data_IF_591251814344
#
_entry.id   IF_591251814344
#
_cell.length_a   1.000
_cell.length_b   1.000
_cell.length_c   1.000
_cell.angle_alpha   90.00
_cell.angle_beta   90.00
_cell.angle_gamma   90.00
#
_symmetry.space_group_name_H-M   'P 1'
#
loop_
_entity.id
_entity.type
_entity.pdbx_description
1 polymer ?
#
# COMPACT_ATOMS: atom_id res chain seq x y z
N UNK A 1 -7.47 -17.00 3.60
CA UNK A 1 -8.63 -16.70 4.76
C UNK A 1 -9.59 -16.01 4.08
N UNK A 2 -10.30 -15.77 5.17
CA UNK A 2 -11.94 -14.53 4.80
C UNK A 2 -12.50 -14.49 5.99
N UNK A 3 -13.27 -13.61 6.09
CA UNK A 3 -13.86 -13.27 7.50
C UNK A 3 -13.19 -12.26 8.48
N UNK A 4 -13.36 -11.23 9.43
CA UNK A 4 -14.46 -9.92 8.66
C UNK A 4 -14.55 -8.91 9.93
N UNK A 5 -14.32 -8.14 10.11
CA UNK A 5 -14.56 -6.92 10.97
C UNK A 5 -14.41 -6.97 12.31
N UNK A 6 -13.86 -6.14 12.85
CA UNK A 6 -14.30 -4.68 13.69
C UNK A 6 -13.12 -4.02 14.46
N UNK A 7 -13.36 -2.88 14.39
CA UNK A 7 -12.46 -1.45 14.87
C UNK A 7 -12.31 -1.64 16.88
N UNK A 8 -11.07 -1.97 17.21
CA UNK A 8 -11.03 -0.58 18.69
C UNK A 8 -10.31 -0.08 18.29
N UNK A 9 -10.42 1.47 18.55
CA UNK A 9 -9.30 2.55 18.63
C UNK A 9 -8.61 2.43 19.97
N UNK A 10 -7.44 2.40 20.11
CA UNK A 10 -6.62 2.82 21.12
C UNK A 10 -5.31 4.02 20.59
N UNK A 11 -5.65 5.09 21.04
CA UNK A 11 -5.20 6.38 20.82
C UNK A 11 -4.08 6.58 22.18
N UNK A 12 -2.75 6.10 21.58
CA UNK A 12 -1.66 6.53 22.78
C UNK A 12 -0.74 7.50 21.72
N UNK A 13 -1.14 8.95 21.52
CA UNK A 13 -0.42 10.05 21.45
C UNK A 13 0.93 9.69 22.09
N UNK A 14 1.80 10.08 21.07
CA UNK A 14 3.05 10.16 21.43
C UNK A 14 3.54 10.97 20.00
N UNK A 15 3.50 12.54 20.73
CA UNK A 15 3.98 13.60 19.14
C UNK A 15 5.92 13.31 19.41
N UNK A 16 6.06 12.87 18.41
CA UNK A 16 7.21 12.69 18.06
C UNK A 16 7.49 13.99 16.85
N UNK A 17 7.54 15.41 16.43
CA UNK A 17 7.75 15.93 16.10
C UNK A 17 8.99 15.84 14.88
N UNK A 18 8.70 15.41 13.80
CA UNK A 18 10.07 15.29 13.04
C UNK A 18 9.12 15.73 11.88
N UNK A 19 9.35 17.37 11.41
CA UNK A 19 8.75 18.02 10.43
C UNK A 19 9.26 17.27 8.93
N UNK A 20 7.78 17.11 8.40
CA UNK A 20 7.72 17.68 6.45
C UNK A 20 6.72 18.45 7.05
N UNK A 21 6.30 20.09 6.67
CA UNK A 21 5.03 20.57 6.68
C UNK A 21 4.87 19.95 5.44
N UNK A 22 5.93 19.02 4.26
CA UNK A 22 5.45 18.57 2.55
C UNK A 22 4.14 18.13 2.61
N UNK A 23 3.70 18.47 1.59
CA UNK A 23 2.32 17.45 1.11
C UNK A 23 3.06 15.99 0.25
N UNK A 24 1.99 14.85 0.45
CA UNK A 24 2.19 13.85 -0.59
C UNK A 24 2.94 13.81 -1.59
N UNK A 25 2.47 15.00 -2.54
CA UNK A 25 2.68 15.76 -3.81
C UNK A 25 4.39 16.04 -3.66
N UNK A 26 4.74 17.05 -2.66
CA UNK A 26 6.09 17.60 -2.48
C UNK A 26 6.93 16.74 -2.52
N UNK A 27 6.63 15.41 -1.29
CA UNK A 27 7.47 14.15 -1.05
C UNK A 27 7.73 13.63 -2.37
N UNK A 28 6.59 12.65 -2.55
CA UNK A 28 6.86 12.37 -4.02
C UNK A 28 8.26 13.20 -5.08
N UNK A 29 7.37 14.56 -5.85
CA UNK A 29 8.59 15.28 -6.51
C UNK A 29 9.81 15.17 -6.16
N UNK A 30 10.01 16.01 -4.98
CA UNK A 30 11.35 15.97 -4.35
C UNK A 30 12.33 14.79 -4.08
N UNK A 31 11.86 13.62 -3.91
CA UNK A 31 12.48 12.71 -3.86
C UNK A 31 12.59 12.11 -5.58
N UNK A 32 11.74 12.67 -6.42
CA UNK A 32 11.78 11.66 -7.94
C UNK A 32 11.95 13.58 -8.96
N UNK A 33 12.68 13.55 -8.49
CA UNK A 33 12.56 15.16 -9.58
C UNK A 33 12.46 14.86 -11.29
N UNK A 34 13.06 13.87 -11.65
CA UNK A 34 13.34 13.68 -12.89
C UNK A 34 11.67 12.84 -13.11
N UNK A 35 11.02 12.68 -12.37
CA UNK A 35 9.79 11.38 -12.66
C UNK A 35 8.66 12.16 -14.30
N UNK A 36 8.51 11.13 -14.87
CA UNK A 36 7.78 11.27 -15.66
C UNK A 36 6.26 10.92 -15.47
N UNK A 37 5.26 11.62 -15.78
CA UNK A 37 3.72 10.82 -15.50
C UNK A 37 3.41 9.70 -16.23
N UNK A 38 3.09 8.37 -15.90
CA UNK A 38 2.93 7.35 -16.02
C UNK A 38 1.59 6.82 -15.59
N UNK A 39 0.69 6.35 -16.35
CA UNK A 39 -0.63 6.09 -15.83
C UNK A 39 -0.98 4.38 -16.38
N UNK A 40 -1.00 3.54 -15.04
CA UNK A 40 -1.02 2.36 -15.09
C UNK A 40 -2.73 1.92 -15.24
N UNK A 41 -2.53 1.21 -16.72
CA UNK A 41 -3.53 0.84 -16.93
C UNK A 41 -4.42 -0.75 -16.65
N UNK A 42 -3.70 -1.28 -16.79
CA UNK A 42 -3.22 -2.78 -15.64
C UNK A 42 -2.35 -3.27 -15.09
N UNK A 43 -2.52 -4.10 -13.90
CA UNK A 43 -1.41 -4.88 -13.12
C UNK A 43 -2.23 -5.99 -13.38
N UNK A 44 -1.21 -7.20 -13.51
CA UNK A 44 -1.80 -8.78 -13.75
C UNK A 44 -0.56 -9.47 -12.59
N UNK A 45 -1.35 -10.28 -11.98
CA UNK A 45 -0.83 -11.10 -11.10
C UNK A 45 -1.45 -12.41 -11.43
N UNK A 46 0.28 -13.28 -11.30
CA UNK A 46 0.20 -14.44 -11.99
C UNK A 46 0.76 -15.30 -10.76
N UNK A 47 0.19 -16.31 -10.19
CA UNK A 47 0.85 -17.12 -9.00
C UNK A 47 1.07 -18.17 -9.46
N UNK A 48 2.78 -18.74 -8.75
CA UNK A 48 3.03 -20.21 -9.51
C UNK A 48 2.30 -20.85 -9.02
N UNK A 49 2.46 -21.07 -7.75
CA UNK A 49 1.58 -21.95 -6.88
C UNK A 49 0.06 -22.38 -7.21
N UNK A 50 -0.92 -21.35 -7.60
CA UNK A 50 -2.06 -21.66 -7.27
C UNK A 50 -2.81 -20.78 -8.64
N UNK A 51 -3.42 -21.37 -9.79
CA UNK A 51 -3.73 -20.45 -10.43
C UNK A 51 -5.69 -19.84 -10.19
N UNK A 52 -6.04 -19.96 -8.93
CA UNK A 52 -6.88 -19.14 -8.13
C UNK A 52 -6.57 -17.77 -7.67
N UNK A 53 -5.03 -17.56 -7.26
CA UNK A 53 -4.89 -16.60 -6.89
C UNK A 53 -4.68 -15.41 -8.04
N UNK A 54 -4.40 -15.66 -9.92
CA UNK A 54 -4.33 -15.19 -10.23
C UNK A 54 -5.25 -13.84 -10.54
N UNK A 55 -4.95 -12.51 -10.19
CA UNK A 55 -5.75 -11.56 -10.86
C UNK A 55 -5.26 -10.13 -11.62
N UNK A 56 -6.54 -9.72 -12.32
CA UNK A 56 -6.09 -8.28 -12.80
C UNK A 56 -6.75 -7.29 -12.66
N UNK A 57 -5.74 -6.63 -11.93
CA UNK A 57 -6.43 -4.90 -11.98
C UNK A 57 -6.45 -4.38 -13.05
N UNK A 58 -7.51 -3.55 -13.88
CA UNK A 58 -7.89 -2.55 -14.48
C UNK A 58 -8.44 -1.21 -14.44
N UNK A 59 -7.78 -0.16 -14.72
CA UNK A 59 -7.87 1.10 -13.96
C UNK A 59 -7.99 1.51 -15.31
N UNK A 60 -9.60 2.22 -15.80
CA UNK A 60 -9.86 3.41 -16.92
C UNK A 60 -9.93 4.99 -16.66
N UNK A 61 -9.79 5.73 -17.68
CA UNK A 61 -9.30 6.55 -17.38
C UNK A 61 -10.89 7.52 -18.26
N UNK A 62 -10.89 8.55 -18.23
CA UNK A 62 -11.52 9.55 -19.10
C UNK A 62 -10.58 10.31 -20.05
N UNK A 63 -11.28 10.86 -20.90
CA UNK A 63 -10.40 12.27 -22.07
C UNK A 63 -9.47 12.88 -21.38
N UNK A 64 -9.82 13.64 -19.54
CA UNK A 64 -8.98 14.70 -19.07
C UNK A 64 -7.84 13.75 -18.33
N UNK A 65 -7.39 12.36 -18.10
CA UNK A 65 -6.71 11.40 -18.12
C UNK A 65 -7.39 11.32 -16.29
N UNK A 66 -8.16 11.46 -15.99
CA UNK A 66 -9.10 11.03 -14.70
C UNK A 66 -9.55 9.69 -14.35
N UNK A 67 -9.30 9.07 -13.34
CA UNK A 67 -9.51 7.24 -13.50
C UNK A 67 -10.83 7.40 -13.41
N UNK A 68 -11.83 6.71 -13.80
CA UNK A 68 -12.95 6.98 -14.09
C UNK A 68 -13.51 5.93 -13.42
N UNK A 69 -12.67 4.20 -12.95
CA UNK A 69 -12.90 3.14 -12.82
C UNK A 69 -12.18 2.18 -12.03
N UNK A 70 -11.94 1.73 -11.26
CA UNK A 70 -10.67 0.41 -11.08
C UNK A 70 -11.56 -0.56 -10.46
N UNK A 71 -11.06 -2.16 -11.57
CA UNK A 71 -11.67 -3.31 -11.29
C UNK A 71 -10.70 -4.53 -11.39
N UNK A 72 -11.16 -5.24 -10.15
CA UNK A 72 -10.28 -7.15 -9.96
C UNK A 72 -11.05 -8.06 -10.94
N UNK A 73 -11.86 -7.57 -11.19
CA UNK A 73 -13.32 -8.56 -12.42
C UNK A 73 -14.20 -9.19 -11.43
N UNK A 74 -14.32 -8.95 -9.90
CA UNK A 74 -14.98 -9.42 -9.14
C UNK A 74 -15.41 -8.17 -8.48
N UNK A 75 -14.54 -7.36 -8.09
CA UNK A 75 -14.69 -6.04 -7.28
C UNK A 75 -14.48 -4.96 -8.09
N UNK A 76 -15.42 -3.91 -8.17
CA UNK A 76 -15.15 -2.59 -8.79
C UNK A 76 -15.44 -1.43 -7.77
N UNK A 77 -14.59 -0.15 -8.31
CA UNK A 77 -14.86 1.19 -7.81
C UNK A 77 -15.40 1.89 -9.15
N UNK A 78 -15.99 2.67 -8.93
CA UNK A 78 -16.16 4.16 -9.60
C UNK A 78 -16.08 5.42 -8.98
N UNK A 79 -15.33 6.25 -9.68
CA UNK A 79 -15.45 7.65 -8.97
C UNK A 79 -16.06 8.57 -10.00
N UNK A 80 -16.30 9.43 -9.22
CA UNK A 80 -17.29 10.54 -9.45
C UNK A 80 -16.68 11.87 -8.92
N UNK A 81 -16.46 13.32 -10.30
CA UNK A 81 -15.98 14.54 -9.96
C UNK A 81 -17.02 15.42 -10.44
N UNK A 82 -16.43 16.40 -9.16
CA UNK A 82 -17.21 17.53 -9.43
C UNK A 82 -16.30 18.94 -9.69
N UNK A 83 -16.65 19.75 -10.78
CA UNK A 83 -15.70 20.78 -11.10
C UNK A 83 -14.28 20.72 -11.17
N UNK A 84 -13.61 19.32 -11.13
CA UNK A 84 -13.00 18.68 -11.28
C UNK A 84 -12.34 17.92 -10.45
N UNK A 85 -12.76 18.36 -9.13
CA UNK A 85 -12.09 17.59 -7.94
C UNK A 85 -12.67 15.94 -7.94
N UNK A 86 -12.28 15.32 -6.75
CA UNK A 86 -13.14 13.91 -6.30
C UNK A 86 -14.12 14.13 -5.56
N UNK A 87 -15.41 14.09 -5.99
CA UNK A 87 -16.66 14.24 -5.10
C UNK A 87 -16.89 13.27 -4.54
N UNK A 88 -16.82 12.03 -5.13
CA UNK A 88 -17.69 10.44 -4.62
C UNK A 88 -16.77 9.19 -5.14
N UNK A 89 -16.51 8.37 -4.72
CA UNK A 89 -16.34 6.98 -4.47
C UNK A 89 -17.40 6.28 -4.42
N UNK A 90 -18.05 5.25 -5.31
CA UNK A 90 -18.71 4.07 -5.32
C UNK A 90 -18.33 2.78 -5.15
N UNK A 91 -17.79 2.07 -4.47
CA UNK A 91 -17.32 0.70 -4.20
C UNK A 91 -17.96 -0.43 -3.85
N UNK A 92 -18.09 -1.56 -4.86
CA UNK A 92 -18.44 -2.89 -4.27
C UNK A 92 -17.23 -3.86 -3.94
N UNK A 93 -16.82 -3.50 -2.50
CA UNK A 93 -15.19 -4.20 -1.76
C UNK A 93 -14.72 -3.93 -1.89
N UNK A 94 -13.27 -4.55 -1.51
CA UNK A 94 -12.16 -3.49 -1.16
C UNK A 94 -11.17 -2.74 -2.35
N UNK A 95 -11.53 -3.11 -3.56
CA UNK A 95 -11.06 -2.57 -4.72
C UNK A 95 -10.11 -1.45 -4.64
N UNK A 96 -9.64 -0.36 -3.48
CA UNK A 96 -9.08 0.38 -3.34
C UNK A 96 -7.72 -0.27 -2.51
N UNK A 97 -7.63 -0.93 -1.35
CA UNK A 97 -6.93 -1.12 -0.50
C UNK A 97 -5.64 -1.21 -0.63
N UNK A 98 -4.52 -0.30 -0.50
CA UNK A 98 -3.32 -0.20 -0.57
C UNK A 98 -2.66 -1.63 -0.40
N UNK A 99 -2.98 -2.12 0.74
CA UNK A 99 -2.53 -3.36 1.21
C UNK A 99 -2.98 -4.60 -0.13
N UNK A 100 -3.71 -4.51 -1.30
CA UNK A 100 -3.33 -5.26 -2.23
C UNK A 100 -2.55 -4.83 -3.55
N UNK A 101 -1.93 -3.78 -3.26
CA UNK A 101 -0.57 -3.70 -4.03
C UNK A 101 0.37 -3.86 -3.98
N UNK A 102 0.39 -4.73 -2.55
CA UNK A 102 1.68 -5.15 -2.17
C UNK A 102 1.91 -6.71 -1.99
N UNK A 103 0.65 -7.00 -1.85
CA UNK A 103 0.69 -8.73 -1.39
C UNK A 103 1.17 -8.57 -0.14
N UNK A 104 0.48 -7.93 0.52
CA UNK A 104 1.36 -7.88 2.32
C UNK A 104 0.59 -8.89 2.89
N UNK A 105 1.25 -9.64 3.65
CA UNK A 105 0.63 -10.92 4.81
C UNK A 105 0.00 -10.34 5.71
N UNK A 106 0.13 -9.38 6.04
CA UNK A 106 -0.03 -8.76 7.29
C UNK A 106 -0.82 -6.93 7.20
N UNK A 107 -1.66 -6.85 7.75
CA UNK A 107 -2.16 -5.35 7.30
C UNK A 107 -1.12 -4.34 8.40
N UNK A 108 -0.29 -4.26 8.11
CA UNK A 108 0.45 -3.55 8.43
C UNK A 108 0.76 -1.79 7.41
N UNK A 109 0.04 -2.00 6.51
CA UNK A 109 -0.19 -0.68 5.57
C UNK A 109 -1.62 -0.07 5.90
N UNK A 110 -2.73 -0.79 6.52
CA UNK A 110 -3.97 -0.49 6.65
C UNK A 110 -3.68 0.16 8.28
N UNK A 111 -3.11 -0.68 9.25
CA UNK A 111 -3.26 -0.72 10.45
C UNK A 111 -1.79 -0.10 11.23
N UNK A 112 -0.74 0.08 10.24
CA UNK A 112 0.73 -0.15 11.44
C UNK A 112 0.97 1.79 11.75
N UNK A 113 1.27 1.83 12.61
CA UNK A 113 2.25 3.11 13.28
C UNK A 113 3.38 3.13 12.28
N UNK A 114 4.22 4.33 11.68
CA UNK A 114 5.54 4.66 11.55
C UNK A 114 5.96 4.92 12.47
N UNK A 115 7.17 4.34 12.61
CA UNK A 115 8.29 4.81 13.98
C UNK A 115 9.11 5.41 13.36
N UNK A 116 9.64 5.23 12.35
CA UNK A 116 10.46 6.26 11.27
C UNK A 116 10.49 6.14 10.01
N UNK A 117 11.26 7.54 9.51
CA UNK A 117 11.26 7.54 7.84
C UNK A 117 12.73 7.61 7.70
N UNK A 118 12.98 7.25 6.31
CA UNK A 118 14.06 7.69 6.14
C UNK A 118 14.32 8.96 5.02
N UNK A 119 15.82 9.19 4.77
CA UNK A 119 15.85 10.39 4.07
C UNK A 119 15.02 11.20 2.91
N UNK A 120 14.57 10.49 2.29
CA UNK A 120 13.49 10.36 1.18
C UNK A 120 12.04 10.75 1.51
N UNK A 121 11.63 10.57 2.91
CA UNK A 121 10.52 10.96 3.70
C UNK A 121 9.32 9.41 3.35
N UNK A 122 10.35 8.05 3.17
CA UNK A 122 9.11 6.85 3.23
C UNK A 122 9.63 6.02 4.53
N UNK A 123 8.38 6.04 4.95
CA UNK A 123 8.42 4.80 6.00
C UNK A 123 8.90 3.69 6.37
N UNK A 124 9.99 3.01 6.80
CA UNK A 124 11.16 2.20 7.14
C UNK A 124 11.16 1.27 8.12
N UNK A 125 10.34 1.76 9.69
CA UNK A 125 9.96 0.70 10.42
C UNK A 125 8.81 1.35 10.78
N UNK A 126 7.72 -0.04 11.25
CA UNK A 126 6.34 -0.33 11.55
C UNK A 126 6.31 -0.55 12.64
N UNK A 127 5.30 -0.39 13.65
CA UNK A 127 4.89 -0.99 14.71
C UNK A 127 3.24 -1.34 14.11
N UNK A 128 2.39 -2.39 14.73
CA UNK A 128 1.32 -2.83 13.88
C UNK A 128 0.77 -4.13 15.20
N UNK A 129 -0.52 -4.30 15.11
CA UNK A 129 -1.14 -5.44 16.06
C UNK A 129 -2.00 -6.16 15.32
N UNK A 130 -1.99 -7.56 15.50
CA UNK A 130 -2.47 -8.45 15.21
C UNK A 130 -3.13 -9.44 16.00
N UNK A 131 -4.22 -9.93 16.01
CA UNK A 131 -5.36 -10.43 16.85
C UNK A 131 -5.21 -11.71 16.73
N UNK A 132 -4.55 -12.61 17.33
CA UNK A 132 -4.10 -13.91 16.99
C UNK A 132 -5.22 -15.11 18.06
N UNK A 133 -5.57 -16.15 17.85
CA UNK A 133 -6.17 -17.16 18.63
C UNK A 133 -5.39 -17.95 19.88
N UNK A 134 -5.28 -17.83 21.18
CA UNK A 134 -4.33 -18.80 21.52
C UNK A 134 -5.44 -19.44 22.64
N UNK A 135 -4.89 -20.80 21.77
CA UNK A 135 -5.21 -22.31 22.12
C UNK A 135 -5.25 -22.91 23.53
N UNK A 136 -4.60 -22.04 24.23
CA UNK A 136 -4.25 -22.36 25.30
C UNK A 136 -5.65 -21.74 26.59
N UNK A 137 -5.46 -20.65 25.83
CA UNK A 137 -6.85 -19.53 27.20
C UNK A 137 -7.98 -19.40 26.50
N UNK A 138 -8.36 -20.41 24.78
CA UNK A 138 -9.24 -20.29 24.10
C UNK A 138 -10.21 -18.62 23.89
N UNK A 139 -9.25 -17.58 23.84
CA UNK A 139 -8.99 -16.23 23.51
C UNK A 139 -8.09 -15.70 22.43
N UNK A 140 -9.07 -14.77 22.14
CA UNK A 140 -7.92 -13.88 20.74
C UNK A 140 -7.34 -13.07 22.08
N UNK A 141 -6.12 -13.16 21.68
CA UNK A 141 -4.99 -11.85 22.20
C UNK A 141 -4.65 -10.89 20.80
N UNK A 142 -4.51 -10.03 21.56
CA UNK A 142 -3.86 -9.01 20.41
C UNK A 142 -2.35 -8.94 20.47
N UNK A 143 -1.62 -9.33 19.87
CA UNK A 143 0.14 -9.27 19.42
C UNK A 143 0.54 -7.96 18.78
N UNK A 144 1.81 -7.57 19.51
CA UNK A 144 2.80 -6.15 18.75
C UNK A 144 3.58 -6.99 17.85
N UNK A 145 3.45 -6.72 16.75
CA UNK A 145 4.38 -6.73 15.31
C UNK A 145 5.37 -5.76 15.27
N UNK A 146 6.50 -6.04 14.12
CA UNK A 146 7.62 -5.07 13.85
C UNK A 146 7.51 -5.73 12.16
N UNK A 147 7.18 -4.15 11.03
CA UNK A 147 7.58 -4.45 9.73
C UNK A 147 8.82 -3.32 9.57
N UNK A 148 9.91 -3.90 8.78
CA UNK A 148 11.17 -3.38 8.18
C UNK A 148 10.91 -3.00 6.83
N UNK A 149 10.88 -1.65 6.19
CA UNK A 149 10.54 -1.71 4.66
C UNK A 149 11.98 -0.85 4.35
N UNK A 150 12.04 -1.70 3.06
CA UNK A 150 13.20 -1.26 2.14
C UNK A 150 12.43 -0.73 0.57
N UNK A 151 13.40 0.28 0.29
CA UNK A 151 12.87 0.75 -0.98
C UNK A 151 14.47 0.74 -2.05
N UNK A 152 14.04 0.25 -3.34
CA UNK A 152 14.96 1.08 -4.26
C UNK A 152 15.01 2.47 -4.22
N UNK A 153 15.41 2.75 -5.65
CA UNK A 153 15.61 4.32 -5.83
C UNK A 153 14.43 4.59 -7.13
N UNK A 154 14.19 3.98 -7.36
CA UNK A 154 13.07 4.42 -8.17
C UNK A 154 11.23 4.88 -7.76
N UNK A 155 10.67 5.83 -8.74
CA UNK A 155 9.87 6.35 -8.14
C UNK A 155 8.32 5.34 -7.88
N UNK A 156 7.73 5.42 -6.85
CA UNK A 156 6.89 4.51 -6.39
C UNK A 156 5.43 5.04 -8.01
N UNK A 157 5.32 3.31 -8.10
CA UNK A 157 4.74 3.06 -9.48
C UNK A 157 3.05 4.03 -9.49
N UNK A 158 2.46 3.78 -8.23
CA UNK A 158 1.41 4.31 -8.47
C UNK A 158 1.06 5.76 -8.20
N UNK A 159 2.03 6.26 -8.04
CA UNK A 159 1.89 7.87 -8.15
C UNK A 159 1.23 8.77 -8.57
N UNK A 160 1.27 8.45 -10.06
CA UNK A 160 0.58 9.33 -10.78
C UNK A 160 -1.01 8.80 -11.16
N UNK A 161 -1.08 7.65 -10.85
CA UNK A 161 -2.37 6.97 -11.48
C UNK A 161 -2.94 7.05 -10.32
N UNK A 162 -3.08 7.57 -8.97
CA UNK A 162 -3.66 7.50 -7.42
C UNK A 162 -4.00 9.04 -7.80
N UNK A 163 -2.93 10.23 -7.79
CA UNK A 163 -3.15 11.64 -8.60
C UNK A 163 -4.20 11.70 -9.38
N UNK A 164 -4.07 11.11 -10.09
CA UNK A 164 -5.60 11.07 -11.35
C UNK A 164 -6.73 10.30 -10.99
N UNK A 165 -6.97 9.20 -10.11
CA UNK A 165 -7.84 9.40 -9.30
C UNK A 165 -7.84 10.60 -8.33
N UNK A 166 -7.38 11.39 -8.03
CA UNK A 166 -7.69 12.60 -7.07
C UNK A 166 -7.22 12.17 -5.28
N UNK A 167 -6.70 10.60 -5.33
CA UNK A 167 -6.38 10.37 -4.07
C UNK A 167 -5.00 11.15 -3.25
N UNK A 168 -4.19 11.58 -3.79
CA UNK A 168 -2.92 12.60 -3.49
C UNK A 168 -3.39 13.67 -3.00
N UNK A 169 -4.77 14.61 -3.94
CA UNK A 169 -5.31 15.85 -3.52
C UNK A 169 -6.36 15.67 -2.14
N UNK A 170 -6.54 14.47 -2.00
CA UNK A 170 -7.30 14.17 -0.48
C UNK A 170 -6.44 13.80 0.86
N UNK A 171 -5.08 13.07 0.06
CA UNK A 171 -4.29 13.03 1.33
C UNK A 171 -3.68 14.50 1.72
N UNK A 172 -3.27 15.45 0.43
CA UNK A 172 -2.67 16.79 0.84
C UNK A 172 -3.28 17.48 1.65
N UNK A 173 -4.56 17.59 1.47
CA UNK A 173 -6.05 18.73 2.12
C UNK A 173 -6.10 17.51 3.62
N UNK A 174 -5.50 16.77 3.80
CA UNK A 174 -5.50 16.26 5.42
C UNK A 174 -4.87 16.97 6.39
N UNK A 175 -5.32 18.08 6.65
CA UNK A 175 -4.61 18.79 8.15
C UNK A 175 -4.52 17.40 9.23
N UNK A 176 -3.45 17.46 9.68
CA UNK A 176 -3.18 16.66 10.53
C UNK A 176 -3.44 17.17 12.14
N UNK A 177 -5.05 17.78 12.31
CA UNK A 177 -5.08 18.61 12.74
C UNK A 177 -6.59 17.23 13.07
N UNK A 178 -6.09 16.75 14.42
CA UNK A 178 -7.07 15.88 15.16
C UNK A 178 -8.38 15.30 15.83
N UNK A 179 -8.99 16.78 15.30
CA UNK A 179 -10.28 17.71 16.14
C UNK A 179 -11.28 17.62 15.32
N UNK A 180 -11.96 16.83 14.06
CA UNK A 180 -12.78 17.37 12.94
C UNK A 180 -13.73 16.55 12.10
N UNK A 181 -12.70 15.21 11.76
CA UNK A 181 -13.07 14.19 10.74
C UNK A 181 -12.98 13.01 11.20
N UNK A 182 -14.23 12.36 11.39
CA UNK A 182 -14.53 11.11 11.49
C UNK A 182 -13.70 9.73 10.44
N UNK A 183 -13.12 10.40 9.11
CA UNK A 183 -13.04 9.59 8.27
C UNK A 183 -11.12 10.34 8.21
N UNK A 184 -10.81 11.33 8.92
CA UNK A 184 -9.38 11.10 8.94
C UNK A 184 -8.71 10.48 9.52
N UNK A 185 -9.02 9.49 10.44
CA UNK A 185 -7.71 7.98 10.71
C UNK A 185 -7.33 7.39 9.73
N UNK A 186 -7.54 6.71 8.80
CA UNK A 186 -7.85 6.06 7.69
C UNK A 186 -6.67 6.79 6.63
N UNK A 187 -7.52 8.10 6.16
CA UNK A 187 -6.82 9.10 5.03
C UNK A 187 -5.39 9.45 5.73
N UNK A 188 -5.33 9.80 6.94
CA UNK A 188 -3.96 10.10 7.68
C UNK A 188 -3.11 9.17 7.59
N UNK A 189 -3.62 7.86 7.97
CA UNK A 189 -2.79 6.62 7.90
C UNK A 189 -1.99 6.18 6.43
N UNK A 190 -2.86 6.14 5.27
CA UNK A 190 -2.73 6.65 3.66
C UNK A 190 -1.65 7.21 3.74
N UNK A 191 -1.77 8.51 3.77
CA UNK A 191 -0.89 10.01 4.03
C UNK A 191 0.34 9.36 4.77
N UNK A 192 0.24 8.87 5.67
CA UNK A 192 1.81 8.17 6.38
C UNK A 192 2.46 7.19 6.05
N UNK A 193 2.01 6.42 5.60
CA UNK A 193 2.32 5.24 4.83
C UNK A 193 2.56 4.94 3.19
N UNK A 194 2.18 5.98 2.48
CA UNK A 194 2.42 6.06 1.13
C UNK A 194 3.93 6.66 1.09
N UNK A 195 4.51 5.60 -0.02
CA UNK A 195 5.97 6.11 -0.38
C UNK A 195 6.08 6.47 -1.57
N UNK A 196 7.21 7.73 -1.37
CA UNK A 196 7.70 8.14 -2.58
C UNK A 196 8.66 7.42 -3.67
N UNK A 197 9.32 6.00 -2.98
CA UNK A 197 9.93 5.45 -3.84
C UNK A 197 9.01 3.64 -3.59
N UNK A 198 9.65 3.01 -4.83
CA UNK A 198 9.56 1.51 -5.00
C UNK A 198 9.58 0.72 -3.77
N UNK A 199 8.93 0.03 -3.08
CA UNK A 199 9.29 -1.27 -2.27
C UNK A 199 9.78 -2.37 -3.07
N UNK A 200 10.71 -2.37 -2.43
CA UNK A 200 11.85 -3.69 -2.47
C UNK A 200 11.58 -4.98 -1.35
N UNK A 201 11.45 -4.45 -0.05
CA UNK A 201 11.55 -5.73 0.42
C UNK A 201 10.70 -5.46 1.92
N UNK A 202 10.11 -6.49 2.25
CA UNK A 202 9.45 -5.72 3.68
C UNK A 202 9.80 -6.76 4.57
N UNK A 203 10.41 -6.96 5.84
CA UNK A 203 10.72 -8.13 6.86
C UNK A 203 9.91 -7.68 8.12
N UNK A 204 9.27 -8.83 8.55
CA UNK A 204 8.24 -9.00 9.34
C UNK A 204 8.75 -9.30 10.84
N UNK A 205 9.15 -9.07 12.17
CA UNK A 205 9.54 -9.34 13.07
C UNK A 205 8.13 -9.77 14.14
N UNK A 206 8.53 -10.73 15.30
CA UNK A 206 8.04 -10.41 16.46
C UNK A 206 8.72 -9.18 17.52
N UNK A 207 8.46 -9.07 18.32
CA UNK A 207 9.04 -8.06 19.15
C UNK A 207 10.59 -8.84 20.36
N UNK A 208 11.16 -9.93 19.90
CA UNK A 208 12.01 -11.41 20.07
C UNK A 208 13.15 -10.52 18.94
N UNK A 209 12.60 -10.53 18.18
CA UNK A 209 13.51 -10.08 16.85
C UNK A 209 13.47 -11.52 15.80
N UNK A 210 12.45 -12.10 15.97
CA UNK A 210 12.81 -13.76 15.30
C UNK A 210 11.82 -13.04 13.92
N UNK A 211 12.42 -13.65 12.94
CA UNK A 211 11.46 -13.22 11.54
C UNK A 211 10.69 -14.60 10.62
N UNK A 212 9.49 -13.40 10.38
CA UNK A 212 8.12 -13.79 10.34
C UNK A 212 7.67 -14.03 9.04
N UNK A 213 7.98 -13.41 8.63
CA UNK A 213 7.57 -13.52 6.89
C UNK A 213 9.01 -12.28 6.34
N UNK A 214 9.17 -12.90 4.55
CA UNK A 214 10.11 -11.80 4.13
C UNK A 214 8.86 -11.64 3.11
N UNK A 215 9.46 -10.47 2.32
CA UNK A 215 8.57 -10.28 0.99
C UNK A 215 9.19 -9.56 -0.11
N UNK A 216 9.78 -10.36 -0.60
CA UNK A 216 10.75 -9.39 -1.67
C UNK A 216 10.29 -9.08 -3.67
N UNK A 217 10.59 -7.94 -3.70
CA UNK A 217 10.03 -7.58 -5.12
C UNK A 217 11.22 -7.29 -6.06
N UNK A 218 11.45 -8.30 -7.12
CA UNK A 218 12.34 -7.63 -8.07
C UNK A 218 12.10 -7.33 -9.58
N UNK A 219 12.34 -6.01 -9.79
CA UNK A 219 11.58 -5.49 -10.77
C UNK A 219 12.41 -5.17 -12.02
N UNK A 220 11.85 -5.30 -13.12
CA UNK A 220 12.41 -5.01 -14.23
C UNK A 220 11.70 -3.62 -14.94
N UNK A 221 12.24 -2.50 -14.97
CA UNK A 221 11.88 -1.39 -15.35
C UNK A 221 12.05 -0.60 -16.44
N UNK A 222 11.32 0.15 -17.54
CA UNK A 222 11.04 0.89 -18.86
C UNK A 222 12.56 1.89 -18.58
N UNK A 223 12.40 2.34 -19.72
CA UNK A 223 13.52 3.91 -20.17
C UNK A 223 12.87 4.89 -19.17
N UNK A 224 11.81 4.85 -18.31
CA UNK A 224 11.31 6.05 -17.33
C UNK A 224 11.45 5.39 -15.98
N UNK A 225 11.83 4.30 -16.06
CA UNK A 225 12.22 3.88 -14.18
C UNK A 225 11.29 3.59 -13.61
N UNK A 226 9.80 3.49 -14.42
CA UNK A 226 8.42 2.13 -14.07
C UNK A 226 8.46 1.23 -14.10
N UNK A 227 8.39 0.38 -13.47
CA UNK A 227 8.34 -1.09 -13.52
C UNK A 227 7.26 -1.74 -14.32
N UNK A 228 7.96 -2.55 -15.66
CA UNK A 228 6.99 -3.12 -16.78
C UNK A 228 6.80 -4.40 -16.10
N UNK A 229 7.62 -5.22 -15.31
CA UNK A 229 7.06 -6.32 -14.94
C UNK A 229 7.97 -6.67 -13.46
N UNK A 230 7.38 -7.53 -13.02
CA UNK A 230 8.52 -8.07 -11.28
C UNK A 230 7.99 -9.64 -11.22
N UNK A 231 8.93 -10.04 -10.15
CA UNK A 231 8.77 -11.28 -9.41
C UNK A 231 8.69 -10.58 -7.96
N UNK A 232 7.27 -11.06 -7.33
CA UNK A 232 7.62 -10.79 -5.29
C UNK A 232 7.44 -12.39 -5.26
N UNK A 233 8.42 -12.51 -4.13
CA UNK A 233 8.86 -13.82 -3.42
C UNK A 233 8.48 -13.65 -2.01
N UNK A 234 7.18 -14.47 -1.08
CA UNK A 234 6.54 -14.00 -0.22
C UNK A 234 7.21 -15.75 0.72
N UNK A 235 8.02 -15.59 1.57
CA UNK A 235 8.37 -16.62 2.69
C UNK A 235 8.14 -16.39 3.68
N UNK A 236 7.41 -16.86 4.18
CA UNK A 236 6.85 -17.27 5.81
C UNK A 236 7.68 -18.40 6.54
N UNK A 237 7.83 -18.01 7.87
CA UNK A 237 8.77 -19.02 8.45
C UNK A 237 8.16 -19.41 9.65
N UNK A 238 7.18 -20.48 9.62
CA UNK A 238 6.51 -20.73 11.24
C UNK A 238 7.61 -22.07 11.73
N UNK A 239 7.23 -21.99 13.29
CA UNK A 239 8.70 -22.91 14.07
C UNK A 239 7.53 -24.52 13.87
N UNK A 240 6.73 -24.59 13.18
CA UNK A 240 6.00 -25.78 13.63
C UNK A 240 5.68 -26.28 12.26
N UNK A 241 5.06 -25.56 11.15
CA UNK A 241 5.04 -25.86 9.53
C UNK A 241 6.46 -25.49 8.82
N UNK A 242 7.27 -24.70 9.30
CA UNK A 242 8.75 -24.98 8.82
C UNK A 242 8.74 -23.63 7.48
N UNK A 243 9.46 -23.51 6.41
CA UNK A 243 9.48 -22.37 5.35
C UNK A 243 8.57 -22.79 4.67
N UNK A 244 7.53 -22.29 4.12
CA UNK A 244 6.87 -21.93 3.05
C UNK A 244 7.03 -20.43 2.06
N UNK A 245 7.24 -20.66 0.65
CA UNK A 245 7.45 -20.28 -0.23
C UNK A 245 6.11 -19.96 -1.10
N UNK A 246 5.64 -18.55 -1.55
CA UNK A 246 4.90 -17.79 -2.41
C UNK A 246 5.52 -17.11 -3.43
N UNK A 247 5.22 -17.29 -5.14
CA UNK A 247 6.05 -16.51 -5.69
C UNK A 247 4.86 -16.13 -6.41
N UNK A 248 4.94 -15.18 -7.15
CA UNK A 248 4.16 -14.17 -8.03
C UNK A 248 4.99 -13.34 -9.40
N UNK A 249 4.42 -13.60 -10.46
CA UNK A 249 4.94 -12.65 -11.61
C UNK A 249 4.08 -11.47 -11.83
N UNK A 250 4.16 -10.38 -12.07
CA UNK A 250 3.74 -9.13 -11.95
C UNK A 250 4.19 -8.68 -13.54
N UNK A 251 3.05 -7.78 -14.16
CA UNK A 251 3.21 -7.21 -15.54
C UNK A 251 2.17 -6.26 -15.04
N UNK A 252 3.12 -4.87 -15.66
CA UNK A 252 2.45 -3.77 -15.52
C UNK A 252 2.43 -3.21 -16.77
N UNK A 253 0.83 -2.48 -17.45
CA UNK A 253 0.61 -1.91 -18.36
C UNK A 253 0.70 -0.65 -18.10
N UNK A 254 1.10 0.46 -18.86
CA UNK A 254 0.44 2.00 -19.13
C UNK A 254 -0.05 2.71 -20.10
N UNK A 255 -0.42 3.32 -19.81
CA UNK A 255 -1.22 4.42 -21.03
C UNK A 255 -0.09 4.88 -21.84
N UNK A 256 -0.19 4.27 -23.44
CA UNK A 256 0.60 4.78 -24.52
C UNK A 256 0.44 6.13 -24.38
N UNK A 257 1.87 6.56 -24.55
CA UNK A 257 2.69 8.10 -24.63
C UNK A 257 1.93 8.13 -26.40
N UNK A 258 1.08 9.42 -25.94
CA UNK A 258 0.71 10.74 -27.20
C UNK A 258 1.82 11.20 -27.29
#
# INVERSE_FOLDING_TARGET
MKLKFLSIITLALTLCTSCSDDSTSDGFLDGNPDAVARYITSITVVSAQDASDNTTITVNYDDANRVTSISDGIDSGILAYNNGDLANVASSGDTFAIEELYESPYDAFDTGEVINYNNDGNPVNLRFFESEYDWNTNSDITEEYRAEIQYDNQPNPYFYTIQAAGGIEVMDNVDLNFSANPDAPQIVQARMLFPSKNIKKIIYRDLEGNVLSEVTADFVYNSDNYPTSGTITATDFDEFDGETTSIYSLTFTYQASN
#
